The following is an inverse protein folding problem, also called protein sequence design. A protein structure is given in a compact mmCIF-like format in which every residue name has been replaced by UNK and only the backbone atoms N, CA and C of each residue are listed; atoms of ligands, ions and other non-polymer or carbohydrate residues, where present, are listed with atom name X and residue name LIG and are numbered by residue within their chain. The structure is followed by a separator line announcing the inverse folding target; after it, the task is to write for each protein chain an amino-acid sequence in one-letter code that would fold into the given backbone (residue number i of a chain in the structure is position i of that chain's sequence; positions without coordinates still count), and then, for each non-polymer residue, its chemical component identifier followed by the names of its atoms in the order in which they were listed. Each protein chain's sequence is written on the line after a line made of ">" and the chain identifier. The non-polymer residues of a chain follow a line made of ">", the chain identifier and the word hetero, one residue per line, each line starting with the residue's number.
data_IF_148479359340
#
_entry.id   IF_148479359340
#
_cell.length_a   1.000
_cell.length_b   1.000
_cell.length_c   1.000
_cell.angle_alpha   90.00
_cell.angle_beta   90.00
_cell.angle_gamma   90.00
#
_symmetry.space_group_name_H-M   'P 1'
#
loop_
_entity.id
_entity.type
_entity.pdbx_description
1 polymer ?
#
# COMPACT_ATOMS: atom_id res chain seq x y z
N UNK A 1 -3.88 12.09 -0.63
CA UNK A 1 -3.22 12.06 -0.07
C UNK A 1 -1.64 12.20 -1.56
N UNK A 2 -2.26 12.74 -2.15
CA UNK A 2 -0.76 12.81 -3.61
C UNK A 2 0.18 13.44 -3.34
N UNK A 3 1.46 12.61 -3.26
CA UNK A 3 2.89 12.60 -3.52
C UNK A 3 2.80 12.88 -1.71
N UNK A 4 2.47 12.33 -0.77
CA UNK A 4 2.76 12.28 0.51
C UNK A 4 3.71 11.18 0.83
N UNK A 5 3.69 10.09 -0.49
CA UNK A 5 4.76 8.47 -0.14
C UNK A 5 5.60 8.84 -1.37
N UNK A 6 6.37 7.66 -1.26
CA UNK A 6 7.69 7.80 -2.24
C UNK A 6 8.28 6.28 -2.14
N UNK A 7 8.41 5.54 -3.43
CA UNK A 7 9.23 4.65 -3.09
C UNK A 7 10.91 4.74 -3.55
N UNK A 8 11.40 4.19 -2.43
CA UNK A 8 13.18 4.63 -2.36
C UNK A 8 13.80 3.70 -3.20
N UNK A 9 13.18 2.41 -3.29
CA UNK A 9 14.39 1.56 -4.33
C UNK A 9 13.05 0.67 -5.32
N UNK A 10 13.45 0.24 -6.25
CA UNK A 10 12.91 -0.63 -6.66
C UNK A 10 12.11 -1.51 -6.17
N UNK A 11 11.02 -1.89 -6.56
CA UNK A 11 9.83 -3.01 -6.12
C UNK A 11 9.63 -3.69 -7.49
N UNK A 12 9.85 -5.28 -7.30
CA UNK A 12 9.00 -6.24 -8.33
C UNK A 12 8.39 -7.60 -7.59
N UNK A 13 7.58 -7.98 -8.45
CA UNK A 13 6.77 -8.82 -8.45
C UNK A 13 5.52 -8.73 -7.49
N UNK A 14 4.87 -9.06 -6.32
CA UNK A 14 3.92 -9.24 -5.77
C UNK A 14 4.07 -8.59 -4.48
N UNK A 15 3.35 -7.64 -4.00
CA UNK A 15 3.82 -6.82 -2.65
C UNK A 15 2.24 -7.00 -1.82
N UNK A 16 2.66 -6.93 -0.51
CA UNK A 16 1.52 -7.14 0.28
C UNK A 16 1.46 -5.68 1.07
N UNK A 17 0.48 -4.92 1.35
CA UNK A 17 0.64 -3.58 1.91
C UNK A 17 -0.24 -4.47 3.34
N UNK A 18 0.24 -4.40 4.62
CA UNK A 18 -0.03 -4.96 6.24
C UNK A 18 0.01 -3.87 6.79
N UNK A 19 -1.36 -3.37 7.22
CA UNK A 19 -1.76 -1.97 8.25
C UNK A 19 -2.45 -2.69 9.65
N UNK A 20 -2.78 -2.42 10.50
CA UNK A 20 -3.52 -2.70 11.68
C UNK A 20 -4.78 -1.89 11.37
N UNK A 21 -5.61 -1.33 10.78
CA UNK A 21 -6.78 -0.99 10.30
C UNK A 21 -6.75 0.02 9.12
N UNK A 22 -7.72 -0.68 8.73
CA UNK A 22 -8.31 0.33 7.16
C UNK A 22 -9.34 1.09 7.44
N UNK A 23 -9.16 2.00 8.00
CA UNK A 23 -10.73 2.84 7.60
C UNK A 23 -11.19 3.29 6.06
N UNK A 24 -11.20 4.64 5.53
CA UNK A 24 -11.06 5.46 4.34
C UNK A 24 -10.27 4.56 3.49
N UNK A 25 -9.62 3.74 3.63
CA UNK A 25 -7.85 3.17 2.39
C UNK A 25 -7.23 4.04 1.93
N UNK A 26 -7.30 5.57 2.32
CA UNK A 26 -6.58 6.78 1.47
C UNK A 26 -5.39 6.24 1.55
N UNK A 27 -5.09 6.37 2.93
CA UNK A 27 -3.11 5.80 3.47
C UNK A 27 -2.52 4.91 2.46
N UNK A 28 -3.17 3.34 2.88
CA UNK A 28 -2.91 2.10 1.69
C UNK A 28 -3.10 2.59 0.34
N UNK A 29 -4.36 3.29 0.04
CA UNK A 29 -4.01 3.42 -1.87
C UNK A 29 -3.31 4.53 -1.79
N UNK A 30 -3.13 5.16 -1.28
CA UNK A 30 -1.60 6.30 -2.36
C UNK A 30 -0.12 5.33 -2.06
N UNK A 31 0.10 4.53 -1.04
CA UNK A 31 1.09 3.77 -1.30
C UNK A 31 1.28 2.74 -2.12
N UNK A 32 -0.23 2.36 -2.44
CA UNK A 32 -0.35 1.25 -3.51
C UNK A 32 0.22 1.97 -4.89
N UNK A 33 -0.41 2.80 -5.13
CA UNK A 33 0.10 3.97 -6.23
C UNK A 33 1.66 4.39 -6.52
N UNK A 34 2.35 4.21 -5.91
CA UNK A 34 3.37 4.24 -5.28
C UNK A 34 4.28 3.06 -5.76
N UNK A 35 3.73 2.25 -5.24
CA UNK A 35 4.41 0.50 -5.31
C UNK A 35 4.40 0.54 -6.80
N UNK A 36 3.18 0.63 -7.46
CA UNK A 36 2.81 -0.05 -8.63
C UNK A 36 3.80 0.79 -9.63
N UNK A 37 3.64 2.12 -9.24
CA UNK A 37 4.62 3.10 -9.96
C UNK A 37 6.03 2.89 -9.83
N UNK A 38 6.49 1.80 -9.17
CA UNK A 38 7.98 1.96 -8.54
C UNK A 38 8.48 0.41 -9.05
N UNK A 39 7.24 -0.05 -9.99
CA UNK A 39 7.65 -1.73 -10.66
C UNK A 39 6.92 -2.90 -10.01
N UNK A 40 6.00 -2.50 -8.71
CA UNK A 40 5.58 -3.94 -8.39
C UNK A 40 4.38 -4.81 -9.38
N UNK A 41 4.37 -6.15 -9.76
CA UNK A 41 3.75 -6.40 -10.65
C UNK A 41 2.18 -6.54 -9.64
N UNK A 42 1.79 -6.46 -8.65
CA UNK A 42 0.99 -6.40 -7.95
C UNK A 42 0.69 -6.12 -6.57
N UNK A 43 0.00 -5.37 -5.78
CA UNK A 43 -0.39 -5.23 -4.94
C UNK A 43 -1.23 -5.66 -3.97
N UNK A 44 -1.23 -6.25 -3.24
CA UNK A 44 -2.65 -7.08 -1.89
C UNK A 44 -2.59 -5.95 -0.85
N UNK A 45 -3.58 -5.49 -0.55
CA UNK A 45 -3.68 -4.76 0.96
C UNK A 45 -4.66 -5.69 2.13
N UNK A 46 -4.00 -5.66 3.09
CA UNK A 46 -4.28 -6.28 4.34
C UNK A 46 -4.95 -6.04 5.56
N UNK A 47 -5.22 -6.27 6.14
CA UNK A 47 -5.36 -4.74 7.46
C UNK A 47 -5.87 -6.63 8.62
N UNK A 48 -5.36 -6.84 9.80
CA UNK A 48 -5.53 -7.26 11.06
C UNK A 48 -6.60 -6.14 12.00
N UNK A 49 -7.79 -6.05 11.97
CA UNK A 49 -8.50 -5.15 12.66
C UNK A 49 -9.81 -6.13 12.98
N UNK A 50 -9.92 -6.19 14.53
CA UNK A 50 -10.87 -6.66 15.30
C UNK A 50 -12.29 -6.04 16.01
N UNK A 51 -13.21 -5.86 15.25
CA UNK A 51 -14.46 -5.56 15.87
C UNK A 51 -14.81 -5.90 17.66
N UNK A 52 -14.88 -4.98 17.96
CA UNK A 52 -15.21 -4.66 19.42
C UNK A 52 -16.80 -4.57 19.67
#
# INVERSE_FOLDING_TARGET
>A
MAGAFVATGAVTGHMVLLDDVITTGATIGACREVLLAAGAARVTMVSLAHGG
#
